data_IF_203309376859
#
_entry.id   IF_203309376859
#
_cell.length_a   1.000
_cell.length_b   1.000
_cell.length_c   1.000
_cell.angle_alpha   90.00
_cell.angle_beta   90.00
_cell.angle_gamma   90.00
#
_symmetry.space_group_name_H-M   'P 1'
#
loop_
_entity.id
_entity.type
_entity.pdbx_description
1 polymer ?
#
# COMPACT_ATOMS: atom_id res chain seq x y z
N UNK A 1 2.11 23.96 -22.66
CA UNK A 1 3.19 22.92 -22.78
C UNK A 1 2.00 22.25 -21.71
N UNK A 2 0.94 21.01 -22.43
CA UNK A 2 0.38 20.04 -21.18
C UNK A 2 1.31 18.93 -20.01
N UNK A 3 1.40 19.50 -18.98
CA UNK A 3 1.85 18.67 -18.19
C UNK A 3 1.69 16.98 -18.35
N UNK A 4 2.82 16.38 -18.85
CA UNK A 4 2.55 15.13 -19.02
C UNK A 4 2.36 14.41 -17.56
N UNK A 5 1.81 14.19 -16.83
CA UNK A 5 1.73 13.77 -15.26
C UNK A 5 1.99 12.30 -14.96
N UNK A 6 2.50 11.42 -16.22
CA UNK A 6 2.84 10.32 -15.86
C UNK A 6 4.10 9.95 -16.98
N UNK A 7 5.28 9.38 -16.49
CA UNK A 7 6.00 8.83 -17.25
C UNK A 7 5.70 8.08 -18.57
N UNK A 8 6.15 8.10 -20.27
CA UNK A 8 5.57 7.69 -20.90
C UNK A 8 5.42 6.57 -21.15
N UNK A 9 6.38 5.40 -20.19
CA UNK A 9 6.21 4.41 -20.39
C UNK A 9 5.75 3.96 -19.22
N UNK A 10 5.28 4.38 -18.22
CA UNK A 10 4.18 4.28 -16.87
C UNK A 10 3.43 2.73 -17.54
N UNK A 11 2.69 2.59 -18.18
CA UNK A 11 2.03 1.49 -18.89
C UNK A 11 2.97 -0.22 -18.64
N UNK A 12 4.06 0.57 -18.96
CA UNK A 12 5.04 -0.87 -19.60
C UNK A 12 5.47 -0.96 -18.31
N UNK A 13 6.25 -0.33 -17.23
CA UNK A 13 6.37 -0.94 -16.31
C UNK A 13 5.88 -0.69 -15.38
N UNK A 14 4.51 -0.62 -15.15
CA UNK A 14 3.05 -1.76 -14.34
C UNK A 14 3.03 -2.51 -14.81
N UNK A 15 3.23 -3.08 -16.01
CA UNK A 15 3.15 -4.76 -16.60
C UNK A 15 4.41 -5.53 -16.25
N UNK A 16 5.50 -4.96 -16.07
CA UNK A 16 6.65 -5.30 -15.99
C UNK A 16 6.84 -5.69 -14.09
N UNK A 17 5.62 -4.64 -13.22
CA UNK A 17 6.25 -5.02 -12.02
C UNK A 17 5.22 -6.34 -11.85
N UNK A 18 4.02 -6.27 -12.43
CA UNK A 18 2.95 -7.19 -12.09
C UNK A 18 3.61 -8.77 -12.48
N UNK A 19 4.18 -8.59 -13.64
CA UNK A 19 4.63 -10.10 -14.23
C UNK A 19 6.23 -10.28 -13.51
N UNK A 20 6.81 -9.41 -12.85
CA UNK A 20 7.63 -9.62 -11.50
C UNK A 20 7.21 -10.23 -10.57
N UNK A 21 6.18 -9.51 -9.94
CA UNK A 21 5.44 -10.30 -8.63
C UNK A 21 4.69 -11.83 -8.95
N UNK A 22 4.43 -12.07 -9.89
CA UNK A 22 3.87 -13.42 -10.37
C UNK A 22 4.98 -14.20 -11.09
N UNK A 23 6.06 -13.48 -11.27
CA UNK A 23 7.53 -14.77 -11.40
C UNK A 23 8.16 -15.04 -10.56
N UNK A 24 8.01 -13.37 -9.41
CA UNK A 24 8.71 -14.44 -7.97
C UNK A 24 7.87 -15.57 -6.82
N UNK A 25 6.35 -15.54 -7.39
CA UNK A 25 5.52 -16.60 -7.02
C UNK A 25 5.92 -18.09 -7.48
N UNK A 26 6.56 -17.78 -8.78
CA UNK A 26 6.35 -19.41 -9.47
C UNK A 26 7.80 -19.84 -9.32
N UNK A 27 8.73 -18.89 -8.92
CA UNK A 27 10.10 -19.33 -8.58
C UNK A 27 10.15 -20.60 -7.30
N UNK A 28 10.24 -21.71 -7.36
CA UNK A 28 10.49 -22.92 -6.58
C UNK A 28 11.25 -22.55 -5.36
N UNK A 29 10.75 -22.17 -4.12
CA UNK A 29 11.35 -21.56 -3.36
C UNK A 29 11.59 -23.42 -2.90
N UNK A 30 12.80 -23.73 -2.18
CA UNK A 30 13.40 -25.07 -1.71
C UNK A 30 12.20 -25.49 -0.66
N UNK A 31 11.05 -26.75 -0.77
CA UNK A 31 10.18 -26.85 -0.15
C UNK A 31 10.91 -27.26 1.21
N UNK A 32 11.13 -26.47 2.09
CA UNK A 32 11.08 -26.73 3.33
C UNK A 32 9.72 -26.66 4.09
N UNK A 33 9.36 -27.87 5.31
CA UNK A 33 7.99 -28.37 5.46
C UNK A 33 8.13 -27.16 6.30
N UNK A 34 7.26 -25.98 5.92
CA UNK A 34 6.68 -25.12 6.66
C UNK A 34 6.01 -23.85 5.85
N UNK A 35 4.57 -24.86 5.41
CA UNK A 35 4.39 -23.35 4.12
C UNK A 35 4.66 -22.40 3.47
N UNK A 36 3.84 -21.71 2.50
CA UNK A 36 4.37 -20.70 1.71
C UNK A 36 4.10 -19.83 2.25
N UNK A 37 4.61 -19.23 3.85
CA UNK A 37 5.09 -18.01 4.72
C UNK A 37 6.29 -17.46 3.97
N UNK A 38 7.42 -18.00 3.78
CA UNK A 38 8.55 -17.72 3.59
C UNK A 38 8.60 -16.81 2.59
N UNK A 39 8.17 -16.94 1.16
CA UNK A 39 8.01 -15.71 0.26
C UNK A 39 6.97 -15.07 0.25
N UNK A 40 6.47 -15.28 1.02
CA UNK A 40 5.51 -13.98 1.83
C UNK A 40 6.28 -12.91 2.28
N UNK A 41 7.04 -13.76 3.52
CA UNK A 41 8.18 -13.10 4.44
C UNK A 41 9.15 -11.99 4.01
N UNK A 42 9.10 -12.32 2.78
CA UNK A 42 10.80 -11.63 2.25
C UNK A 42 10.35 -10.60 1.65
N UNK A 43 8.82 -10.06 1.85
CA UNK A 43 8.37 -8.31 1.07
C UNK A 43 8.84 -8.44 -0.34
N UNK A 44 9.40 -9.12 -1.02
CA UNK A 44 10.47 -8.94 -2.46
C UNK A 44 9.22 -8.74 -3.56
N UNK A 45 8.14 -9.52 -3.52
CA UNK A 45 6.97 -9.32 -4.60
C UNK A 45 6.45 -8.05 -4.75
N UNK A 46 6.33 -7.25 -4.02
CA UNK A 46 5.98 -5.74 -4.63
C UNK A 46 7.15 -4.19 -4.75
N UNK A 47 8.37 -4.86 -4.84
CA UNK A 47 9.81 -4.13 -5.13
C UNK A 47 9.75 -3.77 -6.42
N UNK A 48 8.92 -4.18 -7.38
CA UNK A 48 8.73 -3.38 -8.86
C UNK A 48 6.98 -2.47 -8.59
N UNK A 49 6.99 -2.70 -7.72
CA UNK A 49 5.88 -1.53 -7.51
C UNK A 49 5.93 -0.20 -6.56
N UNK A 50 7.39 -0.46 -6.10
CA UNK A 50 8.01 0.68 -5.19
C UNK A 50 8.84 1.01 -6.20
N UNK A 51 9.31 -0.01 -7.06
CA UNK A 51 10.29 0.92 -7.82
C UNK A 51 9.50 1.97 -8.96
N UNK A 52 8.05 1.18 -9.17
CA UNK A 52 7.12 2.73 -10.16
C UNK A 52 7.07 3.79 -9.10
N UNK A 53 6.62 3.52 -8.04
CA UNK A 53 6.74 5.28 -7.12
C UNK A 53 7.62 5.85 -7.01
N UNK A 54 8.99 5.49 -7.58
CA UNK A 54 10.03 6.19 -7.26
C UNK A 54 10.64 6.65 -8.52
N UNK A 55 9.90 6.02 -10.22
CA UNK A 55 10.14 6.67 -11.35
C UNK A 55 8.78 7.54 -11.00
N UNK A 56 8.02 7.27 -11.07
CA UNK A 56 6.85 8.96 -10.89
C UNK A 56 7.49 10.09 -9.80
N UNK A 57 8.01 9.62 -8.71
CA UNK A 57 8.58 10.93 -8.35
C UNK A 57 9.53 11.45 -8.84
N UNK A 58 10.60 10.67 -9.59
CA UNK A 58 11.59 11.21 -10.39
C UNK A 58 10.63 12.08 -11.77
N UNK A 59 9.99 11.64 -11.97
CA UNK A 59 9.49 12.09 -13.56
C UNK A 59 8.24 13.58 -12.89
N UNK A 60 7.90 13.56 -11.43
CA UNK A 60 7.88 14.93 -10.56
C UNK A 60 9.10 15.45 -9.92
N UNK A 61 9.97 15.73 -10.86
CA UNK A 61 11.18 16.66 -10.40
C UNK A 61 11.95 16.21 -8.83
N UNK A 62 11.46 14.91 -8.76
CA UNK A 62 12.27 14.89 -7.14
C UNK A 62 13.40 14.13 -7.36
N UNK A 63 14.55 14.21 -6.32
CA UNK A 63 15.40 13.29 -6.47
C UNK A 63 15.39 11.56 -5.45
N UNK A 64 16.17 10.98 -6.72
CA UNK A 64 15.81 9.68 -6.50
C UNK A 64 16.02 8.99 -5.04
N UNK A 65 17.17 9.88 -3.98
CA UNK A 65 17.07 9.20 -2.36
C UNK A 65 15.98 10.15 -1.95
N UNK A 66 15.22 10.82 -2.24
CA UNK A 66 13.79 11.29 -1.39
C UNK A 66 12.85 9.90 -1.10
N UNK A 67 12.84 8.69 -1.92
CA UNK A 67 12.29 8.10 -1.92
C UNK A 67 12.36 6.62 -1.18
N UNK A 68 12.05 6.47 -0.03
CA UNK A 68 12.75 5.22 1.18
C UNK A 68 11.76 4.32 1.09
N UNK A 69 12.13 2.64 1.10
CA UNK A 69 11.46 1.71 1.14
C UNK A 69 11.94 0.69 1.60
N UNK A 70 10.98 -0.28 2.02
CA UNK A 70 11.04 -1.26 3.54
C UNK A 70 12.69 -1.47 3.54
N UNK A 71 13.00 -1.87 2.76
CA UNK A 71 14.73 -1.79 2.86
C UNK A 71 15.28 -0.90 2.97
N UNK A 72 15.28 -0.21 4.42
CA UNK A 72 16.36 0.90 4.73
C UNK A 72 15.06 1.87 5.63
N UNK A 73 14.92 2.88 5.34
CA UNK A 73 14.32 4.19 6.06
C UNK A 73 12.92 4.71 6.34
N UNK A 74 12.18 3.31 5.26
CA UNK A 74 10.81 3.18 5.13
C UNK A 74 9.73 3.37 6.36
N UNK A 75 10.23 3.14 7.53
CA UNK A 75 9.56 3.59 9.02
C UNK A 75 9.37 4.43 9.48
N UNK A 76 8.29 4.66 9.71
CA UNK A 76 7.71 5.95 10.80
C UNK A 76 7.29 6.00 11.67
N UNK A 77 7.20 6.72 13.15
CA UNK A 77 6.24 6.07 14.52
C UNK A 77 5.14 5.90 14.46
N UNK A 78 4.49 5.26 15.13
CA UNK A 78 2.76 5.02 15.13
C UNK A 78 2.54 5.72 15.99
N UNK A 79 0.99 5.92 16.81
CA UNK A 79 0.96 6.47 17.98
C UNK A 79 0.28 5.26 18.42
N UNK A 80 -0.58 4.22 18.31
CA UNK A 80 -0.76 3.02 18.67
C UNK A 80 0.12 1.76 18.83
N UNK A 81 1.23 2.31 18.36
CA UNK A 81 2.39 1.29 17.95
C UNK A 81 3.96 2.21 17.96
N UNK A 82 5.24 1.88 18.23
CA UNK A 82 6.03 2.28 18.62
C UNK A 82 6.51 2.91 17.18
N UNK A 83 6.39 1.62 15.85
CA UNK A 83 6.51 2.22 14.84
C UNK A 83 6.12 1.13 14.02
N UNK A 84 5.91 1.79 12.20
CA UNK A 84 5.42 0.98 11.48
C UNK A 84 6.35 0.77 10.23
N UNK A 85 6.51 0.04 9.35
CA UNK A 85 7.54 -0.23 8.26
C UNK A 85 6.42 0.11 7.06
N UNK A 86 6.62 1.18 6.07
CA UNK A 86 5.87 1.08 5.05
C UNK A 86 6.21 0.86 3.83
N UNK A 87 5.71 0.20 2.83
CA UNK A 87 6.53 0.09 1.51
C UNK A 87 7.27 1.21 1.05
N UNK A 88 6.45 2.03 0.96
CA UNK A 88 7.30 3.28 0.53
C UNK A 88 7.09 4.76 0.89
N UNK A 89 8.21 5.28 1.36
CA UNK A 89 7.86 6.87 1.91
C UNK A 89 9.00 7.86 1.17
N UNK A 90 8.41 9.02 0.56
CA UNK A 90 8.43 9.96 0.21
C UNK A 90 8.95 11.13 1.51
N UNK A 91 10.36 11.65 1.41
CA UNK A 91 10.38 12.35 2.52
C UNK A 91 11.52 13.43 1.73
N UNK A 92 11.03 14.65 1.44
CA UNK A 92 11.77 15.87 0.75
C UNK A 92 11.97 16.78 1.85
N UNK A 93 13.37 17.52 1.98
CA UNK A 93 13.55 19.03 2.91
C UNK A 93 12.62 18.13 4.24
N UNK A 94 12.96 17.02 5.11
CA UNK A 94 12.34 17.13 6.13
C UNK A 94 10.69 17.16 6.01
N UNK A 95 10.11 16.95 4.84
CA UNK A 95 8.45 16.89 5.10
C UNK A 95 8.66 15.31 4.81
N UNK A 96 7.25 14.85 5.20
CA UNK A 96 7.24 13.63 5.09
C UNK A 96 5.68 14.00 3.93
N UNK A 97 5.78 13.65 2.37
CA UNK A 97 5.17 14.27 1.09
C UNK A 97 4.23 12.81 0.59
N UNK A 98 4.71 11.75 0.97
CA UNK A 98 3.59 10.58 0.66
C UNK A 98 4.24 9.35 1.35
N UNK A 99 3.15 9.06 1.69
CA UNK A 99 3.15 7.09 2.18
C UNK A 99 2.40 6.07 1.39
N UNK A 100 2.62 5.24 0.96
CA UNK A 100 2.38 4.12 0.31
C UNK A 100 2.49 2.71 0.76
N UNK A 101 1.26 2.14 1.11
CA UNK A 101 0.95 0.24 1.60
C UNK A 101 0.64 -0.62 0.36
N UNK A 102 0.96 -1.31 0.20
CA UNK A 102 1.02 -2.25 -1.36
C UNK A 102 0.73 -3.60 -0.49
N UNK A 103 -0.49 -4.54 -0.79
CA UNK A 103 -1.02 -5.83 -0.39
C UNK A 103 -1.02 -6.39 -1.68
N UNK A 104 -1.14 -7.69 -1.92
CA UNK A 104 -1.13 -8.78 -2.52
C UNK A 104 -2.55 -9.79 -1.71
N UNK A 105 -3.18 -10.49 -2.57
CA UNK A 105 -3.82 -11.54 -2.06
C UNK A 105 -3.84 -12.56 -3.43
N UNK A 106 -3.14 -13.85 -3.17
CA UNK A 106 -3.13 -15.03 -3.98
C UNK A 106 -3.79 -16.14 -3.68
N UNK A 107 -4.91 -16.94 -3.96
CA UNK A 107 -5.60 -17.46 -2.97
C UNK A 107 -6.13 -17.52 -1.38
N UNK A 108 -7.09 -18.67 -0.43
CA UNK A 108 -7.16 -17.81 0.60
C UNK A 108 -7.95 -16.63 1.09
N UNK A 109 -8.82 -16.45 0.15
CA UNK A 109 -9.65 -15.16 0.34
C UNK A 109 -10.42 -14.96 1.39
N UNK A 110 -11.01 -15.56 1.71
CA UNK A 110 -11.84 -15.99 2.71
C UNK A 110 -11.38 -15.25 4.07
N UNK A 111 -9.82 -15.96 4.85
CA UNK A 111 -9.26 -15.91 5.80
C UNK A 111 -8.26 -14.85 5.42
N UNK A 112 -8.20 -14.18 4.36
CA UNK A 112 -7.46 -12.94 4.19
C UNK A 112 -8.32 -11.70 4.05
N UNK A 113 -9.25 -11.64 3.42
CA UNK A 113 -9.96 -10.35 3.35
C UNK A 113 -10.20 -9.04 4.58
N UNK A 114 -10.68 -10.07 5.69
CA UNK A 114 -10.72 -9.58 6.98
C UNK A 114 -9.75 -8.83 7.38
N UNK A 115 -8.23 -9.60 7.30
CA UNK A 115 -7.03 -9.00 8.35
C UNK A 115 -6.62 -8.17 7.39
N UNK A 116 -7.06 -8.05 5.75
CA UNK A 116 -6.78 -6.62 4.91
C UNK A 116 -7.55 -5.55 5.33
N UNK A 117 -8.58 -6.09 5.44
CA UNK A 117 -9.51 -4.66 5.82
C UNK A 117 -9.10 -4.24 7.04
N UNK A 118 -8.61 -5.08 7.76
CA UNK A 118 -8.18 -4.45 9.71
C UNK A 118 -7.00 -4.00 8.98
N UNK A 119 -5.93 -4.20 8.41
CA UNK A 119 -4.62 -3.83 8.21
C UNK A 119 -4.45 -2.12 7.92
N UNK A 120 -5.30 -2.30 6.43
CA UNK A 120 -5.65 -0.93 5.63
C UNK A 120 -6.21 -0.17 6.86
N UNK A 121 -7.45 0.00 7.37
CA UNK A 121 -8.15 0.68 8.34
C UNK A 121 -7.23 1.13 9.91
N UNK A 122 -6.28 0.16 10.17
CA UNK A 122 -5.98 0.43 11.58
C UNK A 122 -4.08 0.90 10.86
N UNK A 123 -3.61 0.82 10.30
CA UNK A 123 -2.75 1.01 9.36
C UNK A 123 -2.73 2.77 9.23
N UNK A 124 -3.85 3.25 8.42
CA UNK A 124 -4.25 4.81 8.60
C UNK A 124 -4.64 5.30 9.58
N UNK A 125 -5.57 4.71 10.59
CA UNK A 125 -5.58 5.14 11.45
C UNK A 125 -4.70 6.00 12.58
N UNK A 126 -3.66 4.59 12.44
CA UNK A 126 -2.61 5.06 12.96
C UNK A 126 -1.38 5.91 12.75
N UNK A 127 -1.49 6.86 11.47
CA UNK A 127 -0.63 7.16 10.70
C UNK A 127 -1.32 8.82 10.86
N UNK A 128 -2.85 9.08 10.80
CA UNK A 128 -3.42 10.32 11.13
C UNK A 128 -3.50 10.25 12.41
N UNK A 129 -3.79 9.61 13.59
CA UNK A 129 -3.47 10.23 15.01
C UNK A 129 -2.07 10.42 15.23
N UNK A 130 -1.13 10.12 14.64
CA UNK A 130 0.04 10.49 14.99
C UNK A 130 0.50 11.58 14.05
N UNK A 131 0.03 11.82 13.36
CA UNK A 131 0.44 13.23 12.38
C UNK A 131 -0.29 14.28 12.92
N UNK A 132 -1.33 14.14 13.22
CA UNK A 132 -2.09 14.98 14.50
C UNK A 132 -1.36 15.36 16.05
N UNK A 133 -0.52 14.27 16.23
CA UNK A 133 -0.09 14.69 17.23
C UNK A 133 1.56 14.81 17.58
N UNK A 134 1.45 15.34 15.92
CA UNK A 134 3.14 15.81 15.51
C UNK A 134 4.23 14.94 15.65
N UNK A 135 3.79 13.83 15.13
CA UNK A 135 5.08 13.01 14.89
C UNK A 135 6.04 13.04 14.00
N UNK A 136 5.52 13.77 13.52
CA UNK A 136 6.06 14.11 12.00
C UNK A 136 6.49 15.51 11.43
N UNK A 137 6.36 16.03 12.38
CA UNK A 137 6.94 17.61 12.90
C UNK A 137 8.89 17.94 12.36
N UNK A 138 9.49 16.86 13.79
CA UNK A 138 10.47 17.04 14.16
C UNK A 138 11.20 16.24 13.10
N UNK A 139 12.44 15.97 12.41
CA UNK A 139 13.16 15.09 11.72
C UNK A 139 14.12 15.16 13.15
N UNK A 140 14.79 13.80 13.16
CA UNK A 140 15.85 13.60 13.93
C UNK A 140 17.00 14.75 13.73
N UNK A 141 17.47 15.38 14.43
CA UNK A 141 18.68 16.33 14.56
C UNK A 141 19.85 16.23 13.47
N UNK A 142 20.32 14.97 13.14
CA UNK A 142 21.09 14.71 12.25
C UNK A 142 20.88 14.72 10.98
N UNK A 143 20.04 14.99 10.29
CA UNK A 143 19.01 14.85 9.33
C UNK A 143 18.82 15.60 8.77
N UNK A 144 18.29 17.03 9.68
CA UNK A 144 18.06 18.28 9.24
C UNK A 144 18.96 18.97 8.74
N UNK A 145 18.93 20.00 7.74
CA UNK A 145 19.77 20.89 7.32
C UNK A 145 19.55 21.62 7.53
N UNK A 146 20.83 22.40 8.15
CA UNK A 146 20.97 23.73 9.47
C UNK A 146 19.66 24.76 8.92
N UNK A 147 18.72 25.25 9.95
CA UNK A 147 18.38 25.76 9.14
C UNK A 147 16.59 25.69 8.54
N UNK A 148 16.33 24.59 8.64
CA UNK A 148 15.19 23.86 8.29
C UNK A 148 13.83 23.18 9.43
N UNK A 149 13.44 24.18 10.30
CA UNK A 149 12.14 24.38 11.40
C UNK A 149 11.46 24.69 10.42
N UNK A 150 10.54 23.14 9.48
CA UNK A 150 9.60 23.63 9.76
C UNK A 150 8.42 22.29 9.85
N UNK A 151 7.70 22.90 10.70
CA UNK A 151 6.44 22.21 11.11
C UNK A 151 5.63 22.46 9.77
N UNK A 152 5.46 21.74 8.51
CA UNK A 152 4.50 21.65 7.56
C UNK A 152 3.78 21.17 7.65
N UNK A 153 2.35 21.94 8.12
CA UNK A 153 0.66 20.92 8.69
C UNK A 153 0.40 20.74 7.74
N UNK A 154 0.82 20.54 6.39
CA UNK A 154 -0.04 20.12 4.97
C UNK A 154 0.29 18.78 5.14
N UNK A 155 -0.99 17.53 5.51
CA UNK A 155 -1.10 15.93 5.59
C UNK A 155 0.06 15.26 4.43
N UNK A 156 0.59 14.60 4.45
CA UNK A 156 1.25 13.22 3.12
C UNK A 156 -0.27 13.22 2.65
N UNK A 157 0.27 12.42 1.35
CA UNK A 157 -0.50 11.92 0.55
C UNK A 157 -0.22 10.35 1.09
N UNK A 158 -1.53 9.85 1.05
CA UNK A 158 -1.85 8.25 1.59
C UNK A 158 -1.85 7.46 0.73
N UNK A 159 -1.29 6.55 -0.12
CA UNK A 159 -1.97 5.40 -0.97
C UNK A 159 -1.79 4.26 -1.03
N UNK A 160 -2.82 3.59 -1.29
CA UNK A 160 -3.29 2.05 -0.57
C UNK A 160 -3.50 1.48 -2.28
N UNK A 161 -2.97 0.42 -2.17
CA UNK A 161 -3.04 -0.91 -3.62
C UNK A 161 -2.80 -2.19 -3.18
N UNK A 162 -4.06 -2.89 -3.65
CA UNK A 162 -4.33 -3.84 -3.55
C UNK A 162 -3.99 -5.04 -5.04
N UNK A 163 -3.00 -5.58 -5.08
CA UNK A 163 -3.08 -6.83 -6.20
C UNK A 163 -4.05 -8.26 -5.53
N UNK A 164 -5.08 -8.38 -6.51
CA UNK A 164 -5.44 -9.64 -6.30
C UNK A 164 -5.37 -10.57 -7.68
N UNK A 165 -5.43 -11.73 -7.06
CA UNK A 165 -5.03 -12.94 -7.89
C UNK A 165 -6.68 -12.68 -8.82
N UNK A 166 -6.57 -12.70 -10.23
CA UNK A 166 -7.78 -13.04 -10.58
C UNK A 166 -8.44 -14.81 -11.61
N UNK A 167 -9.55 -15.11 -10.72
CA UNK A 167 -9.41 -16.31 -10.45
C UNK A 167 -10.92 -16.61 -10.19
N UNK A 168 -11.85 -17.75 -10.60
CA UNK A 168 -12.88 -18.08 -10.78
C UNK A 168 -12.95 -17.41 -8.84
N UNK A 169 -12.66 -17.96 -8.30
CA UNK A 169 -12.50 -18.17 -6.51
C UNK A 169 -12.76 -16.75 -6.17
N UNK A 170 -11.97 -15.64 -6.66
CA UNK A 170 -11.64 -14.16 -6.22
C UNK A 170 -13.00 -13.27 -7.12
N UNK A 171 -14.02 -13.97 -7.92
CA UNK A 171 -14.49 -13.62 -9.11
C UNK A 171 -16.64 -14.03 -8.81
N UNK A 172 -16.09 -15.21 -7.88
CA UNK A 172 -17.63 -15.93 -7.32
C UNK A 172 -17.61 -15.08 -6.44
N UNK A 173 -19.52 -15.53 -6.43
CA UNK A 173 -20.21 -14.63 -5.14
C UNK A 173 -19.97 -15.25 -3.94
N UNK A 174 -19.84 -14.47 -2.79
CA UNK A 174 -19.42 -14.92 -1.81
C UNK A 174 -20.83 -14.79 -0.52
N UNK A 175 -20.88 -15.96 0.04
CA UNK A 175 -22.18 -15.59 1.28
C UNK A 175 -22.07 -14.77 1.88
N UNK A 176 -23.21 -14.74 3.11
CA UNK A 176 -23.29 -13.33 3.97
C UNK A 176 -23.89 -14.18 5.47
N UNK A 177 -23.03 -14.22 6.25
CA UNK A 177 -23.42 -14.60 8.38
C UNK A 177 -23.85 -13.38 8.57
N UNK A 178 -25.38 -13.15 8.86
CA UNK A 178 -26.36 -12.17 8.94
C UNK A 178 -27.26 -12.76 9.93
N UNK A 179 -26.51 -13.29 10.97
CA UNK A 179 -27.85 -13.35 12.61
C UNK A 179 -28.57 -12.94 12.92
N UNK A 180 -27.93 -11.82 13.04
CA UNK A 180 -28.65 -10.52 13.78
C UNK A 180 -29.37 -8.80 13.11
N UNK A 181 -28.00 -8.77 12.27
CA UNK A 181 -27.87 -7.40 11.36
C UNK A 181 -27.90 -7.62 10.19
N UNK A 182 -28.60 -6.76 9.34
CA UNK A 182 -28.39 -7.38 7.87
C UNK A 182 -27.22 -6.38 7.30
N UNK A 183 -26.52 -7.43 6.65
CA UNK A 183 -25.39 -6.00 5.98
C UNK A 183 -25.53 -5.08 5.12
N UNK A 184 -24.79 -4.23 5.16
CA UNK A 184 -25.10 -2.92 3.92
C UNK A 184 -25.04 -3.91 2.19
N UNK A 185 -26.04 -3.40 1.78
CA UNK A 185 -26.65 -3.98 0.61
C UNK A 185 -25.81 -4.20 -0.86
N UNK A 186 -24.56 -3.70 -0.92
CA UNK A 186 -23.71 -3.81 -1.93
C UNK A 186 -22.69 -5.41 -1.48
N UNK A 187 -22.82 -5.63 -0.02
CA UNK A 187 -22.08 -6.53 0.13
C UNK A 187 -22.69 -8.48 -0.36
N UNK A 188 -24.26 -8.00 -0.82
CA UNK A 188 -24.84 -9.27 -1.27
C UNK A 188 -24.91 -9.83 -2.40
N UNK A 189 -23.95 -11.10 -2.16
CA UNK A 189 -23.70 -11.81 -3.72
C UNK A 189 -22.13 -11.02 -4.12
N UNK A 190 -21.72 -10.02 -3.29
CA UNK A 190 -20.61 -9.52 -3.91
C UNK A 190 -19.39 -10.70 -3.74
N UNK A 191 -18.34 -10.59 -4.82
CA UNK A 191 -17.15 -11.46 -4.91
C UNK A 191 -16.27 -10.70 -4.35
N UNK A 192 -15.40 -11.64 -3.57
CA UNK A 192 -13.86 -10.78 -3.02
C UNK A 192 -13.07 -9.68 -3.99
N UNK A 193 -13.38 -9.92 -5.32
CA UNK A 193 -13.19 -8.67 -6.11
C UNK A 193 -13.67 -7.82 -5.92
N UNK A 194 -15.14 -7.31 -6.18
CA UNK A 194 -16.20 -6.82 -5.76
C UNK A 194 -15.75 -5.75 -4.43
N UNK A 195 -15.83 -7.32 -3.40
CA UNK A 195 -15.39 -6.63 -1.80
C UNK A 195 -14.29 -5.94 -1.45
N UNK A 196 -13.00 -6.15 -2.57
CA UNK A 196 -11.82 -5.09 -2.57
C UNK A 196 -11.90 -3.73 -2.94
N UNK A 197 -12.97 -3.85 -4.04
CA UNK A 197 -13.29 -2.48 -4.59
C UNK A 197 -13.94 -1.83 -3.81
N UNK A 198 -15.33 -2.15 -2.99
CA UNK A 198 -16.01 -1.18 -2.15
C UNK A 198 -15.06 -1.20 -1.41
N UNK A 199 -14.02 -1.90 -0.51
CA UNK A 199 -12.81 -1.55 0.85
C UNK A 199 -12.10 -0.27 0.40
N UNK A 200 -11.32 -0.16 -1.12
CA UNK A 200 -11.08 0.87 -2.08
C UNK A 200 -11.52 2.14 -1.94
N UNK A 201 -12.93 1.86 -2.59
CA UNK A 201 -13.65 3.21 -2.54
C UNK A 201 -14.21 4.10 -0.97
N UNK A 202 -14.33 3.16 -0.20
CA UNK A 202 -14.34 3.27 1.23
C UNK A 202 -13.69 3.86 2.17
N UNK A 203 -12.23 3.44 1.52
CA UNK A 203 -10.87 3.75 2.28
C UNK A 203 -10.92 5.42 1.87
N UNK A 204 -10.70 5.93 0.42
CA UNK A 204 -10.97 7.29 -0.34
C UNK A 204 -12.08 7.96 0.65
N UNK A 205 -13.16 7.49 0.50
CA UNK A 205 -14.89 8.09 1.04
C UNK A 205 -14.14 8.61 2.88
N UNK A 206 -14.20 7.93 3.01
CA UNK A 206 -13.77 8.29 4.55
C UNK A 206 -12.83 9.07 5.43
N UNK A 207 -11.69 9.17 3.78
CA UNK A 207 -10.70 10.01 3.87
C UNK A 207 -9.15 9.05 4.31
N UNK A 208 -9.81 8.02 5.23
CA UNK A 208 -8.37 7.35 5.36
C UNK A 208 -7.09 7.29 4.17
N UNK A 209 -7.54 7.42 3.04
CA UNK A 209 -5.94 6.98 1.65
C UNK A 209 -6.41 8.30 0.87
N UNK A 210 -5.57 9.26 0.43
CA UNK A 210 -6.09 10.16 -0.96
C UNK A 210 -6.06 9.11 -2.03
N UNK A 211 -5.56 8.19 -2.11
CA UNK A 211 -6.04 6.96 -3.20
C UNK A 211 -6.31 5.75 -3.22
N UNK A 212 -7.07 5.22 -3.03
CA UNK A 212 -6.60 3.27 -3.52
C UNK A 212 -7.01 2.90 -4.73
N UNK A 213 -5.67 1.92 -5.41
CA UNK A 213 -6.32 0.87 -6.28
C UNK A 213 -6.44 -0.15 -6.17
N UNK A 214 -7.36 -1.38 -6.98
CA UNK A 214 -7.21 -2.71 -6.85
C UNK A 214 -7.00 -3.47 -8.55
N UNK A 215 -5.81 -3.62 -8.18
CA UNK A 215 -5.36 -4.87 -9.55
C UNK A 215 -5.85 -5.59 -9.64
N UNK A 216 -6.79 -6.31 -10.37
CA UNK A 216 -6.76 -7.74 -10.86
C UNK A 216 -6.34 -8.18 -11.80
N UNK A 217 -5.44 -9.44 -11.36
CA UNK A 217 -4.11 -9.90 -12.32
C UNK A 217 -4.27 -11.54 -12.41
N UNK A 218 -4.03 -12.70 -13.64
CA UNK A 218 -3.70 -13.70 -12.77
C UNK A 218 -2.22 -14.18 -13.29
N UNK A 219 -2.19 -15.23 -12.87
CA UNK A 219 -0.39 -15.97 -12.58
C UNK A 219 -0.13 -16.23 -14.86
#
# INVERSE_FOLDING_TARGET
>A
MSLQLLPVDFDERLHQAVQTFWRSRRAPGEAKQGGTRDAVTSGKNMDGFCELVRVVAIHCGLPSEVVHTRRGSGTLPGYYRATKAWDVLVIHRGRLIAVFEFKSQVGSFGNNFNNRTEEAIGSAADLWVAHRQGAFSTLQSDMAPAGVLSADPRPPFVGWMMLLEDCPDSRGPVGLDEPHYKAFPEFRGASYARRYQLLAERLVKEQLYGAAALLLSSA
#
